data_IF_102111172888
#
_entry.id   IF_102111172888
#
_cell.length_a   1.000
_cell.length_b   1.000
_cell.length_c   1.000
_cell.angle_alpha   90.00
_cell.angle_beta   90.00
_cell.angle_gamma   90.00
#
_symmetry.space_group_name_H-M   'P 1'
#
loop_
_entity.id
_entity.type
_entity.pdbx_description
1 polymer ?
#
# COMPACT_ATOMS: atom_id res chain seq x y z
N UNK A 1 -37.85 10.28 -40.02
CA UNK A 1 -36.31 9.54 -40.03
C UNK A 1 -36.05 9.89 -38.93
N UNK A 2 -35.91 8.61 -38.10
CA UNK A 2 -35.14 8.55 -36.59
C UNK A 2 -35.19 6.92 -36.09
N UNK A 3 -35.50 5.84 -37.00
CA UNK A 3 -35.00 4.45 -36.85
C UNK A 3 -33.45 4.36 -37.05
N UNK A 4 -33.10 3.45 -35.95
CA UNK A 4 -31.99 2.27 -36.15
C UNK A 4 -31.00 2.83 -35.34
N UNK A 5 -31.02 2.91 -34.24
CA UNK A 5 -30.17 2.37 -33.19
C UNK A 5 -30.41 1.51 -32.43
N UNK A 6 -30.70 0.32 -32.40
CA UNK A 6 -30.91 -0.94 -31.56
C UNK A 6 -30.07 -0.79 -30.20
N UNK A 7 -30.24 -0.34 -29.27
CA UNK A 7 -30.17 -0.44 -28.38
C UNK A 7 -31.14 -1.58 -27.06
N UNK A 8 -30.19 -2.48 -26.30
CA UNK A 8 -31.21 -3.30 -25.75
C UNK A 8 -32.19 -2.33 -24.23
N UNK A 9 -33.48 -2.74 -24.48
CA UNK A 9 -33.52 -1.74 -23.51
C UNK A 9 -33.11 -1.96 -22.14
N UNK A 10 -33.23 -1.73 -20.99
CA UNK A 10 -33.25 -1.59 -19.59
C UNK A 10 -33.93 -2.59 -18.86
N UNK A 11 -33.35 -4.16 -18.31
CA UNK A 11 -34.32 -4.45 -17.06
C UNK A 11 -35.37 -3.76 -15.95
N UNK A 12 -36.75 -4.71 -16.32
CA UNK A 12 -37.62 -3.93 -15.34
C UNK A 12 -36.82 -3.66 -13.67
N UNK A 13 -37.66 -2.36 -12.96
CA UNK A 13 -37.43 -2.46 -11.60
C UNK A 13 -37.42 -3.74 -11.16
N UNK A 14 -36.57 -4.34 -10.18
CA UNK A 14 -37.01 -5.37 -9.50
C UNK A 14 -37.09 -4.96 -7.81
N UNK A 15 -38.73 -5.43 -7.81
CA UNK A 15 -39.73 -5.51 -6.88
C UNK A 15 -38.68 -5.88 -5.55
N UNK A 16 -38.84 -4.44 -4.25
CA UNK A 16 -38.34 -5.24 -2.87
C UNK A 16 -38.97 -5.86 -1.78
N UNK A 17 -39.73 -6.12 -2.51
CA UNK A 17 -40.91 -6.87 -1.70
C UNK A 17 -40.78 -8.51 -1.53
N UNK A 18 -39.89 -9.34 -2.61
CA UNK A 18 -39.89 -10.55 -2.13
C UNK A 18 -38.58 -10.80 -1.45
N UNK A 19 -38.32 -10.37 -0.62
CA UNK A 19 -36.88 -11.03 0.65
C UNK A 19 -37.82 -11.80 1.38
N UNK A 20 -37.57 -13.35 1.41
CA UNK A 20 -38.02 -14.14 2.27
C UNK A 20 -37.27 -13.65 3.66
N UNK A 21 -38.23 -13.20 4.86
CA UNK A 21 -38.05 -13.18 6.35
C UNK A 21 -37.81 -14.07 7.00
N UNK A 22 -36.47 -14.49 7.22
CA UNK A 22 -35.62 -15.19 7.74
C UNK A 22 -35.63 -14.86 9.56
N UNK A 23 -37.05 -15.07 9.88
CA UNK A 23 -36.67 -15.45 11.31
C UNK A 23 -37.30 -16.74 12.27
N UNK A 24 -36.12 -17.60 12.40
CA UNK A 24 -35.96 -18.33 13.53
C UNK A 24 -34.80 -18.04 14.24
N UNK A 25 -34.64 -16.90 15.24
CA UNK A 25 -35.48 -17.57 16.77
C UNK A 25 -34.02 -18.59 16.75
N UNK A 26 -32.93 -18.44 16.81
CA UNK A 26 -32.22 -18.75 18.47
C UNK A 26 -31.38 -17.82 19.47
N UNK A 27 -32.64 -17.75 20.32
CA UNK A 27 -32.35 -17.23 21.98
C UNK A 27 -31.40 -18.10 22.70
N UNK A 28 -30.55 -18.32 21.88
CA UNK A 28 -29.17 -18.82 22.98
C UNK A 28 -29.13 -18.06 24.34
N UNK A 29 -29.60 -18.39 25.22
CA UNK A 29 -29.57 -18.13 26.83
C UNK A 29 -28.04 -18.56 27.87
N UNK A 30 -26.89 -17.93 26.79
CA UNK A 30 -25.89 -17.54 27.33
C UNK A 30 -26.03 -16.77 28.77
N UNK A 31 -25.52 -17.05 29.56
CA UNK A 31 -24.58 -15.55 30.81
C UNK A 31 -24.08 -15.12 30.05
N UNK A 32 -24.69 -13.77 29.92
CA UNK A 32 -24.04 -12.77 29.51
C UNK A 32 -22.81 -13.00 30.79
N UNK A 33 -21.86 -12.76 30.60
CA UNK A 33 -20.12 -12.45 31.21
C UNK A 33 -20.33 -11.25 30.99
N UNK A 34 -19.96 -10.84 32.22
CA UNK A 34 -19.77 -9.22 32.39
C UNK A 34 -18.32 -9.07 31.87
N UNK A 35 -17.58 -9.20 30.53
CA UNK A 35 -16.67 -8.81 29.81
C UNK A 35 -16.23 -7.65 30.79
N UNK A 36 -15.49 -7.55 31.79
CA UNK A 36 -15.09 -6.22 32.15
C UNK A 36 -14.01 -5.41 31.27
N UNK A 37 -13.92 -4.59 30.61
CA UNK A 37 -13.63 -4.18 29.20
C UNK A 37 -12.49 -3.17 30.40
N UNK A 38 -11.70 -3.61 31.25
CA UNK A 38 -10.44 -3.62 31.82
C UNK A 38 -9.21 -2.77 30.70
N UNK A 39 -9.87 -2.87 29.40
CA UNK A 39 -8.65 -2.99 28.25
C UNK A 39 -8.45 -1.66 27.36
N UNK A 40 -9.50 -1.14 27.90
CA UNK A 40 -10.21 0.46 26.81
C UNK A 40 -9.15 1.17 27.68
N UNK A 41 -8.66 1.76 28.85
CA UNK A 41 -7.78 2.58 29.36
C UNK A 41 -6.54 2.40 28.88
N UNK A 42 -5.60 1.65 29.19
CA UNK A 42 -4.43 0.86 29.14
C UNK A 42 -4.26 0.53 27.46
N UNK A 43 -5.26 0.50 26.26
CA UNK A 43 -4.95 0.32 24.95
C UNK A 43 -4.75 1.97 25.06
N UNK A 44 -5.93 3.02 25.64
CA UNK A 44 -5.81 4.45 24.93
C UNK A 44 -4.08 4.60 25.44
N UNK A 45 -4.10 4.52 25.96
CA UNK A 45 -2.46 5.28 27.02
C UNK A 45 -1.25 4.50 25.94
N UNK A 46 -1.60 3.47 26.13
CA UNK A 46 -0.27 3.00 25.06
C UNK A 46 -0.44 3.20 23.16
N UNK A 47 -1.66 3.54 23.05
CA UNK A 47 -1.50 3.74 21.59
C UNK A 47 -1.04 5.64 21.39
N UNK A 48 -1.38 6.22 22.54
CA UNK A 48 -0.96 7.74 22.41
C UNK A 48 0.28 8.37 22.97
N UNK A 49 1.20 6.87 23.53
CA UNK A 49 2.54 6.69 23.47
C UNK A 49 2.99 6.30 22.20
N UNK A 50 2.93 5.14 21.72
CA UNK A 50 3.34 4.86 20.22
C UNK A 50 3.11 5.87 19.41
N UNK A 51 2.06 6.75 19.53
CA UNK A 51 2.06 7.76 18.48
C UNK A 51 3.01 8.61 18.73
N UNK A 52 3.15 9.08 19.78
CA UNK A 52 3.91 9.92 20.44
C UNK A 52 5.76 9.92 19.66
N UNK A 53 6.01 8.54 20.59
CA UNK A 53 6.95 8.00 19.85
C UNK A 53 7.03 7.94 18.38
N UNK A 54 6.44 7.06 17.57
CA UNK A 54 6.24 7.71 16.23
C UNK A 54 6.64 9.32 15.66
N UNK A 55 6.12 10.18 16.29
CA UNK A 55 6.28 11.47 15.86
C UNK A 55 7.92 11.98 15.91
N UNK A 56 7.84 11.93 17.32
CA UNK A 56 9.59 11.44 17.19
C UNK A 56 10.50 11.03 16.82
N UNK A 57 10.08 9.99 16.02
CA UNK A 57 11.04 9.09 15.26
C UNK A 57 10.61 10.15 13.97
N UNK A 58 9.41 10.49 13.30
CA UNK A 58 9.56 11.22 12.28
C UNK A 58 10.06 12.16 11.87
N UNK A 59 10.00 13.01 13.19
CA UNK A 59 10.99 14.37 13.26
C UNK A 59 12.64 14.13 12.88
N UNK A 60 13.03 13.44 13.97
CA UNK A 60 14.43 12.78 13.44
C UNK A 60 14.17 12.46 12.87
N UNK A 61 13.69 11.22 11.48
CA UNK A 61 14.38 10.65 10.46
C UNK A 61 14.13 12.08 9.46
N UNK A 62 13.11 12.90 9.52
CA UNK A 62 13.39 14.25 8.41
C UNK A 62 14.50 15.36 8.80
N UNK A 63 15.01 15.64 10.12
CA UNK A 63 16.25 16.19 10.33
C UNK A 63 17.56 15.40 9.65
N UNK A 64 17.32 14.11 10.04
CA UNK A 64 18.89 13.64 9.29
C UNK A 64 18.73 13.67 7.66
N UNK A 65 17.90 13.53 7.04
CA UNK A 65 17.45 12.99 5.77
C UNK A 65 17.83 14.71 5.38
N UNK A 66 17.47 15.83 6.11
CA UNK A 66 17.99 17.43 5.54
C UNK A 66 19.13 17.39 5.91
N UNK A 67 20.02 16.72 7.32
CA UNK A 67 21.00 17.05 6.61
C UNK A 67 22.19 16.30 5.98
N UNK A 68 21.43 15.26 5.66
CA UNK A 68 22.35 14.70 4.55
C UNK A 68 21.82 15.36 2.78
N UNK A 69 21.18 15.75 2.59
CA UNK A 69 20.99 16.94 1.74
C UNK A 69 21.49 17.60 1.19
N UNK A 70 21.79 18.64 2.64
CA UNK A 70 22.38 20.12 2.80
C UNK A 70 24.43 19.87 3.03
N UNK A 71 24.29 18.66 3.49
CA UNK A 71 25.75 18.53 3.52
C UNK A 71 26.09 17.32 3.10
N UNK A 72 25.36 16.54 2.85
CA UNK A 72 26.09 15.38 2.39
C UNK A 72 26.44 15.08 0.96
N UNK A 73 24.75 15.81 0.21
CA UNK A 73 25.11 15.77 -1.20
C UNK A 73 26.34 17.04 -2.11
N UNK A 74 26.46 18.01 -1.02
CA UNK A 74 26.97 18.73 -1.56
C UNK A 74 28.65 18.05 -1.49
N UNK A 75 28.78 17.51 -0.59
CA UNK A 75 30.49 16.64 -0.21
C UNK A 75 30.36 16.07 -1.29
N UNK A 76 29.48 15.18 -1.53
CA UNK A 76 29.06 14.45 -2.94
C UNK A 76 29.70 14.38 -4.27
N UNK A 77 29.24 15.48 -4.43
CA UNK A 77 29.64 16.41 -5.76
C UNK A 77 30.63 16.78 -5.54
N UNK A 78 31.60 17.47 -4.47
CA UNK A 78 32.79 17.88 -4.68
C UNK A 78 34.02 16.96 -4.68
N UNK A 79 33.22 15.55 -4.45
CA UNK A 79 34.81 14.66 -4.47
C UNK A 79 34.21 13.48 -5.32
N UNK A 80 33.11 13.62 -5.96
CA UNK A 80 32.95 12.50 -7.33
C UNK A 80 32.65 13.16 -8.05
N UNK A 81 32.90 12.74 -9.66
CA UNK A 81 32.57 12.60 -10.65
C UNK A 81 31.16 12.45 -10.84
N UNK A 82 30.20 12.91 -11.65
CA UNK A 82 28.98 12.72 -11.65
C UNK A 82 28.87 11.43 -12.46
N UNK A 83 29.58 10.52 -13.08
CA UNK A 83 29.72 9.40 -13.65
C UNK A 83 29.82 8.49 -12.47
N UNK A 84 30.52 8.76 -12.07
CA UNK A 84 30.96 7.71 -10.62
C UNK A 84 29.67 7.78 -9.25
N UNK A 85 28.97 9.10 -9.19
CA UNK A 85 27.99 8.79 -8.43
C UNK A 85 26.49 8.01 -9.43
N UNK A 86 26.46 8.23 -10.68
CA UNK A 86 25.48 7.65 -11.27
C UNK A 86 25.79 5.67 -11.24
N UNK A 87 27.13 5.37 -11.66
CA UNK A 87 27.43 3.98 -11.44
C UNK A 87 27.34 3.48 -10.29
N UNK A 88 28.01 4.46 -9.19
CA UNK A 88 27.90 3.54 -7.71
C UNK A 88 26.85 3.89 -6.97
N UNK A 89 27.11 4.82 -5.90
CA UNK A 89 26.18 5.18 -4.72
C UNK A 89 25.07 5.02 -5.60
N UNK A 90 24.40 5.88 -6.19
CA UNK A 90 23.22 6.21 -6.56
C UNK A 90 22.40 4.61 -7.21
N UNK A 91 23.14 3.86 -8.20
CA UNK A 91 22.44 2.51 -8.27
C UNK A 91 22.40 1.46 -7.53
N UNK A 92 23.28 1.78 -6.56
CA UNK A 92 22.90 0.52 -4.95
C UNK A 92 22.07 1.26 -4.57
N UNK A 93 21.92 2.46 -4.08
CA UNK A 93 20.89 3.04 -3.25
C UNK A 93 19.45 2.64 -3.75
N UNK A 94 19.07 2.67 -5.19
CA UNK A 94 18.62 2.35 -5.81
C UNK A 94 17.61 0.65 -6.12
N UNK A 95 18.90 0.11 -5.87
CA UNK A 95 18.77 -1.36 -6.07
C UNK A 95 18.52 -1.97 -4.94
N UNK A 96 18.88 -1.24 -3.82
CA UNK A 96 18.61 -1.89 -2.62
C UNK A 96 17.21 -1.43 -1.85
N UNK A 97 16.16 -0.31 -2.46
CA UNK A 97 15.38 0.60 -2.59
C UNK A 97 14.48 -0.59 -2.89
N UNK A 98 13.36 -1.67 -2.11
CA UNK A 98 12.19 -2.47 -2.70
C UNK A 98 10.86 -1.83 -2.37
N UNK A 99 9.79 -1.87 -3.25
CA UNK A 99 8.86 -1.46 -3.07
C UNK A 99 8.11 -1.71 -1.93
N UNK A 100 7.86 -3.04 -1.73
CA UNK A 100 7.75 -3.71 -0.38
C UNK A 100 8.35 -2.96 0.96
N UNK A 101 9.54 -2.09 1.00
CA UNK A 101 10.40 -1.67 2.15
C UNK A 101 9.46 -0.49 2.42
N UNK A 102 8.50 0.38 1.18
CA UNK A 102 7.64 1.21 1.42
C UNK A 102 5.90 1.00 1.44
N UNK A 103 5.54 0.26 2.67
CA UNK A 103 4.02 -0.87 2.80
C UNK A 103 3.54 0.27 2.67
N UNK A 104 3.50 1.53 2.38
CA UNK A 104 2.34 2.59 2.15
C UNK A 104 1.89 2.32 -0.09
N UNK A 105 3.30 2.24 -0.06
CA UNK A 105 2.55 2.13 -1.42
C UNK A 105 2.24 0.57 -2.08
N UNK A 106 2.11 -0.61 -1.23
CA UNK A 106 1.58 -1.34 -1.16
C UNK A 106 -0.11 -1.04 -1.64
N UNK A 107 0.00 -0.15 -1.03
CA UNK A 107 -1.91 0.28 -1.17
C UNK A 107 -2.67 0.29 -2.53
N UNK A 108 -3.51 -0.15 -2.88
CA UNK A 108 -4.23 0.04 -4.02
C UNK A 108 -4.71 1.04 -4.59
N UNK A 109 -3.62 1.74 -4.97
CA UNK A 109 -3.87 3.59 -5.09
C UNK A 109 -3.57 3.21 -6.69
N UNK A 110 -4.09 4.35 -7.29
CA UNK A 110 -4.30 4.70 -8.56
C UNK A 110 -3.03 5.28 -8.70
N UNK A 111 -2.12 5.77 -9.73
CA UNK A 111 -0.65 6.23 -9.82
C UNK A 111 -0.74 7.68 -10.20
N UNK A 112 -1.59 8.13 -10.17
CA UNK A 112 -1.65 9.79 -9.80
C UNK A 112 -2.26 9.59 -8.51
N UNK A 113 -2.86 9.56 -7.50
CA UNK A 113 -3.18 9.24 -5.75
C UNK A 113 -1.86 8.65 -5.34
N UNK A 114 -0.61 7.52 -5.68
CA UNK A 114 0.32 7.29 -5.53
C UNK A 114 1.39 8.87 -5.67
N UNK A 115 1.54 9.39 -6.71
CA UNK A 115 2.11 10.81 -6.80
C UNK A 115 1.50 11.96 -6.07
N UNK A 116 0.62 12.02 -6.17
CA UNK A 116 -0.11 13.27 -4.61
C UNK A 116 0.54 12.72 -2.97
N UNK A 117 0.42 11.09 -3.22
CA UNK A 117 0.58 10.94 -1.47
C UNK A 117 2.15 11.56 -1.42
N UNK A 118 3.39 10.51 -2.42
CA UNK A 118 4.67 10.93 -2.95
C UNK A 118 5.04 12.30 -2.20
N UNK A 119 4.31 13.14 -3.19
CA UNK A 119 4.37 14.90 -2.68
C UNK A 119 3.78 14.93 -1.62
N UNK A 120 2.73 14.90 -0.84
CA UNK A 120 2.14 15.30 0.58
C UNK A 120 3.38 14.97 1.77
N UNK A 121 4.61 13.32 1.27
CA UNK A 121 5.03 12.90 2.13
C UNK A 121 6.59 13.82 1.88
N UNK A 122 6.57 14.97 1.57
CA UNK A 122 7.61 15.38 1.01
C UNK A 122 8.62 15.37 -0.05
N UNK A 123 8.46 13.96 -0.94
CA UNK A 123 9.12 13.07 -1.60
C UNK A 123 9.42 14.14 -2.65
N UNK A 124 11.06 13.93 -3.74
CA UNK A 124 10.79 15.18 -4.46
C UNK A 124 10.71 14.67 -5.59
N UNK A 125 10.07 15.34 -6.78
CA UNK A 125 9.40 14.67 -8.37
C UNK A 125 10.43 14.21 -8.90
N UNK A 126 11.84 14.57 -8.74
CA UNK A 126 12.26 13.75 -9.67
C UNK A 126 12.71 12.17 -9.31
N UNK A 127 12.99 12.08 -8.02
CA UNK A 127 13.23 10.95 -6.86
C UNK A 127 11.61 10.38 -7.50
N UNK A 128 10.47 10.78 -7.43
CA UNK A 128 9.17 9.95 -7.25
C UNK A 128 9.46 9.23 -8.95
N UNK A 129 9.49 10.33 -10.20
CA UNK A 129 9.58 9.93 -11.35
C UNK A 129 10.69 8.66 -11.81
N UNK A 130 11.76 8.35 -11.35
CA UNK A 130 13.21 7.99 -11.18
C UNK A 130 13.40 6.65 -11.06
N UNK A 131 13.01 6.94 -9.49
CA UNK A 131 13.34 5.68 -8.67
C UNK A 131 11.92 4.88 -8.19
N UNK A 132 11.17 6.07 -7.48
CA UNK A 132 10.03 5.16 -7.09
C UNK A 132 8.88 4.50 -7.78
N UNK A 133 8.23 5.04 -8.99
CA UNK A 133 7.32 4.80 -9.64
C UNK A 133 7.97 3.54 -10.35
N UNK A 134 8.77 3.50 -11.26
CA UNK A 134 9.47 2.65 -11.78
C UNK A 134 9.39 1.63 -10.81
N UNK A 135 10.40 1.36 -9.77
CA UNK A 135 10.23 0.28 -8.47
C UNK A 135 8.85 -0.01 -8.24
N UNK A 136 7.80 0.78 -7.63
CA UNK A 136 6.46 0.55 -8.02
C UNK A 136 5.53 -0.25 -8.40
N UNK A 137 6.46 0.24 -9.95
CA UNK A 137 5.30 -0.42 -11.36
C UNK A 137 5.46 -2.07 -11.20
N UNK A 138 7.19 -2.19 -11.21
CA UNK A 138 7.91 -3.52 -10.80
C UNK A 138 7.08 -4.62 -10.22
N UNK A 139 7.23 -4.01 -8.81
CA UNK A 139 6.84 -5.07 -7.24
C UNK A 139 5.12 -5.01 -7.73
N UNK A 140 4.34 -4.05 -8.37
CA UNK A 140 3.12 -4.46 -8.30
C UNK A 140 2.73 -5.55 -9.20
N UNK A 141 3.39 -5.66 -10.32
CA UNK A 141 3.02 -6.85 -11.18
C UNK A 141 3.89 -7.39 -10.78
N UNK A 142 5.01 -8.09 -9.85
CA UNK A 142 5.18 -9.06 -9.34
C UNK A 142 4.63 -10.07 -8.10
N UNK A 143 3.79 -8.71 -7.02
CA UNK A 143 3.97 -8.99 -5.57
C UNK A 143 2.43 -8.84 -5.41
N UNK A 144 1.97 -7.89 -6.31
CA UNK A 144 0.09 -7.29 -5.66
C UNK A 144 -1.26 -8.24 -6.71
N UNK A 145 0.07 -8.20 -8.16
CA UNK A 145 -1.33 -9.10 -9.15
C UNK A 145 -1.64 -10.24 -8.81
N UNK A 146 -0.55 -11.22 -8.15
CA UNK A 146 -0.54 -12.71 -7.40
C UNK A 146 -1.62 -12.42 -6.22
N UNK A 147 -1.61 -11.73 -5.67
CA UNK A 147 -2.34 -11.73 -4.17
C UNK A 147 -3.52 -11.54 -4.67
N UNK A 148 -4.30 -10.05 -5.34
CA UNK A 148 -5.11 -9.76 -6.37
C UNK A 148 -5.85 -11.03 -7.19
N UNK A 149 -4.90 -11.55 -7.89
CA UNK A 149 -5.78 -13.02 -8.65
C UNK A 149 -6.16 -13.83 -7.31
N UNK A 150 -5.69 -13.98 -6.05
CA UNK A 150 -5.64 -15.47 -4.85
C UNK A 150 -6.92 -14.46 -4.75
N UNK A 151 -7.55 -13.42 -4.38
CA UNK A 151 -8.27 -12.55 -3.31
C UNK A 151 -9.49 -12.54 -4.52
N UNK A 152 -9.41 -12.96 -5.88
CA UNK A 152 -10.90 -13.07 -6.68
C UNK A 152 -11.12 -14.63 -6.69
N UNK A 153 -10.15 -15.34 -5.96
CA UNK A 153 -10.66 -16.96 -5.87
C UNK A 153 -10.09 -17.41 -7.46
N UNK A 154 -9.26 -16.93 -8.11
CA UNK A 154 -8.20 -17.48 -9.75
C UNK A 154 -7.65 -18.21 -9.01
N UNK A 155 -7.49 -19.40 -9.45
CA UNK A 155 -6.21 -20.51 -9.35
C UNK A 155 -4.63 -19.74 -10.11
N UNK A 156 -3.62 -19.06 -9.40
CA UNK A 156 -2.34 -18.75 -9.81
C UNK A 156 -1.70 -19.90 -10.48
N UNK A 157 -1.43 -19.92 -11.65
CA UNK A 157 -0.74 -20.54 -12.56
C UNK A 157 1.13 -20.95 -11.28
N UNK A 158 1.92 -22.18 -11.73
CA UNK A 158 2.40 -21.75 -10.99
C UNK A 158 3.70 -21.10 -11.68
N UNK A 159 4.86 -20.42 -11.07
CA UNK A 159 6.08 -19.15 -11.21
C UNK A 159 7.16 -20.84 -11.99
N UNK A 160 7.12 -20.39 -13.74
CA UNK A 160 7.78 -20.63 -14.86
C UNK A 160 9.43 -20.81 -14.11
N UNK A 161 9.81 -19.87 -13.07
CA UNK A 161 11.13 -20.55 -12.47
C UNK A 161 10.56 -21.36 -10.74
N UNK A 162 11.48 -22.36 -11.08
CA UNK A 162 11.63 -23.15 -9.48
C UNK A 162 12.27 -22.22 -8.65
N UNK A 163 11.44 -21.61 -7.61
CA UNK A 163 12.18 -20.83 -6.60
C UNK A 163 10.78 -20.08 -5.36
N UNK A 164 10.55 -21.73 -4.41
CA UNK A 164 9.70 -20.92 -3.32
C UNK A 164 8.19 -21.19 -3.58
N UNK A 165 7.56 -22.20 -3.60
CA UNK A 165 6.25 -22.07 -3.52
C UNK A 165 5.92 -22.86 -1.72
N UNK A 166 5.71 -21.32 -0.83
CA UNK A 166 5.07 -21.21 0.07
C UNK A 166 3.36 -21.81 -0.40
N UNK A 167 2.69 -21.95 -0.92
CA UNK A 167 1.08 -21.39 -1.13
C UNK A 167 0.48 -22.31 -2.10
N UNK A 168 1.62 -23.95 -2.27
CA UNK A 168 0.78 -25.08 -2.70
C UNK A 168 0.07 -25.89 -2.27
N UNK A 169 -1.20 -25.53 -1.90
CA UNK A 169 -2.21 -26.33 -0.85
C UNK A 169 -2.72 -27.55 -2.20
#
# INVERSE_FOLDING_TARGET
>A
AAEALGLPHPPPPTDPASRPRNSEWFESSAPREEVLYFGGALSSALLADLHSTFAVLRSAMRQHLEEEEIVGLPLLRQHFTAQEVMDGPEKNVVAGLKARDMAWFLRPLAMHEKREAMSRFGVPGLIQTLVLLPAVRKDARLSLHPLQELAKGERIAPPKKKGFLCFAA
#
